data_IF_667774257098
#
_entry.id   IF_667774257098
#
_cell.length_a   1.000
_cell.length_b   1.000
_cell.length_c   1.000
_cell.angle_alpha   90.00
_cell.angle_beta   90.00
_cell.angle_gamma   90.00
#
_symmetry.space_group_name_H-M   'P 1'
#
loop_
_entity.id
_entity.type
_entity.pdbx_description
1 polymer ?
2 non-polymer ?
3 water ?
#
# COMPACT_ATOMS: atom_id res chain seq x y z
N UNK A 1 5.64 27.12 12.38
CA UNK A 1 6.03 26.29 13.54
C UNK A 1 5.00 25.32 14.01
N UNK A 2 5.54 24.32 14.66
CA UNK A 2 4.70 23.14 14.93
C UNK A 2 3.46 23.31 15.86
N UNK A 3 3.67 24.19 16.87
CA UNK A 3 2.65 24.44 17.87
C UNK A 3 1.43 25.16 17.18
N UNK A 4 1.71 26.10 16.25
CA UNK A 4 0.72 26.82 15.43
C UNK A 4 0.02 25.79 14.54
N UNK A 5 0.78 24.95 13.84
CA UNK A 5 0.11 23.88 13.11
C UNK A 5 -0.86 23.01 13.94
N UNK A 6 -0.45 22.58 15.13
CA UNK A 6 -1.35 21.82 16.06
C UNK A 6 -2.59 22.55 16.50
N UNK A 7 -2.40 23.83 16.92
CA UNK A 7 -3.48 24.76 17.45
C UNK A 7 -4.40 25.16 16.34
N UNK A 8 -3.95 25.10 15.08
CA UNK A 8 -4.83 25.36 13.93
C UNK A 8 -5.52 24.17 13.40
N UNK A 9 -5.29 22.98 13.90
CA UNK A 9 -6.03 21.82 13.50
C UNK A 9 -5.46 21.06 12.31
N UNK A 10 -4.36 21.55 11.89
CA UNK A 10 -3.71 20.93 10.73
C UNK A 10 -3.31 19.45 10.80
N UNK A 11 -2.94 19.03 11.98
CA UNK A 11 -2.55 17.71 12.23
C UNK A 11 -3.66 16.67 12.26
N UNK A 12 -4.89 17.14 12.14
CA UNK A 12 -6.05 16.28 11.87
C UNK A 12 -5.96 15.60 10.54
N UNK A 13 -5.35 16.24 9.53
CA UNK A 13 -5.24 15.69 8.20
C UNK A 13 -3.82 15.45 7.66
N UNK A 14 -2.81 15.83 8.46
CA UNK A 14 -1.40 15.64 8.16
C UNK A 14 -0.60 15.06 9.28
N UNK A 15 0.33 14.20 8.89
CA UNK A 15 1.42 13.86 9.72
C UNK A 15 2.71 14.67 9.37
N UNK A 16 3.70 14.80 10.32
CA UNK A 16 5.03 15.31 10.01
C UNK A 16 5.79 14.53 8.99
N UNK A 17 5.76 13.20 9.12
CA UNK A 17 6.55 12.32 8.32
C UNK A 17 5.75 11.07 8.09
N UNK A 18 5.85 10.51 6.90
CA UNK A 18 5.11 9.28 6.60
C UNK A 18 5.50 8.17 7.67
N UNK A 19 4.56 7.50 8.30
CA UNK A 19 4.99 6.43 9.26
C UNK A 19 5.33 5.07 8.54
N UNK A 20 4.91 4.92 7.30
CA UNK A 20 5.18 3.68 6.56
C UNK A 20 5.64 3.96 5.14
N UNK A 21 6.60 3.22 4.63
CA UNK A 21 7.09 3.49 3.25
C UNK A 21 6.19 3.09 2.18
N UNK A 22 5.32 2.06 2.42
CA UNK A 22 4.45 1.50 1.38
C UNK A 22 3.01 2.07 1.37
N UNK A 23 2.29 1.83 0.28
CA UNK A 23 0.96 2.36 0.30
C UNK A 23 0.02 1.67 1.34
N UNK A 24 -1.04 2.39 1.77
CA UNK A 24 -2.02 1.75 2.65
C UNK A 24 -2.81 0.75 1.80
N UNK A 25 -3.15 -0.36 2.34
CA UNK A 25 -3.94 -1.42 1.60
C UNK A 25 -5.29 -0.89 1.02
N UNK A 26 -5.98 0.00 1.74
CA UNK A 26 -7.26 0.47 1.21
C UNK A 26 -6.97 1.23 -0.09
N UNK A 27 -5.82 1.91 -0.15
CA UNK A 27 -5.42 2.72 -1.37
C UNK A 27 -5.03 1.79 -2.52
N UNK A 28 -4.40 0.65 -2.17
CA UNK A 28 -4.15 -0.32 -3.18
C UNK A 28 -5.44 -0.86 -3.75
N UNK A 29 -6.36 -1.21 -2.88
CA UNK A 29 -7.67 -1.75 -3.29
C UNK A 29 -8.43 -0.80 -4.21
N UNK A 30 -8.34 0.49 -3.91
CA UNK A 30 -9.02 1.51 -4.71
C UNK A 30 -8.31 1.61 -6.08
N UNK A 31 -6.98 1.61 -6.12
CA UNK A 31 -6.28 1.78 -7.37
C UNK A 31 -6.67 0.65 -8.29
N UNK A 32 -6.79 -0.55 -7.79
CA UNK A 32 -6.98 -1.74 -8.58
C UNK A 32 -8.41 -2.26 -8.63
N UNK A 33 -9.34 -1.43 -8.11
CA UNK A 33 -10.75 -1.81 -8.02
C UNK A 33 -11.21 -2.02 -9.48
N UNK A 34 -11.92 -3.15 -9.68
CA UNK A 34 -12.64 -3.35 -10.90
C UNK A 34 -11.71 -3.99 -11.99
N UNK A 35 -10.60 -4.67 -11.59
CA UNK A 35 -9.65 -5.21 -12.58
C UNK A 35 -9.50 -6.67 -12.40
N UNK A 36 -9.79 -7.37 -13.51
CA UNK A 36 -9.82 -8.82 -13.45
C UNK A 36 -8.43 -9.39 -13.21
N UNK A 37 -7.37 -8.68 -13.65
CA UNK A 37 -5.94 -9.23 -13.46
C UNK A 37 -5.30 -8.77 -12.18
N UNK A 38 -6.07 -8.08 -11.34
CA UNK A 38 -5.51 -7.62 -10.04
C UNK A 38 -4.95 -8.60 -9.07
N UNK A 39 -5.56 -9.77 -8.92
CA UNK A 39 -5.05 -10.76 -8.02
C UNK A 39 -3.67 -11.33 -8.53
N UNK A 40 -3.66 -11.75 -9.77
CA UNK A 40 -2.39 -12.20 -10.43
C UNK A 40 -1.34 -11.09 -10.37
N UNK A 41 -1.64 -9.86 -10.75
CA UNK A 41 -0.67 -8.79 -10.60
C UNK A 41 -0.10 -8.62 -9.24
N UNK A 42 -0.99 -8.39 -8.24
CA UNK A 42 -0.51 -8.20 -6.93
C UNK A 42 0.17 -9.39 -6.32
N UNK A 43 -0.33 -10.57 -6.55
CA UNK A 43 0.29 -11.77 -5.91
C UNK A 43 1.80 -11.82 -6.37
N UNK A 44 2.00 -11.48 -7.63
CA UNK A 44 3.40 -11.47 -8.22
C UNK A 44 4.25 -10.34 -7.59
N UNK A 45 3.66 -9.17 -7.37
CA UNK A 45 4.36 -8.05 -6.76
C UNK A 45 4.79 -8.42 -5.34
N UNK A 46 3.84 -9.01 -4.64
CA UNK A 46 4.05 -9.29 -3.20
C UNK A 46 5.21 -10.29 -3.15
N UNK A 47 5.22 -11.29 -4.06
CA UNK A 47 6.19 -12.40 -4.04
C UNK A 47 7.60 -11.91 -4.55
N UNK A 48 7.63 -11.17 -5.64
CA UNK A 48 8.86 -10.83 -6.31
C UNK A 48 9.43 -9.50 -6.01
N UNK A 49 8.56 -8.69 -5.44
CA UNK A 49 8.89 -7.30 -5.08
C UNK A 49 8.65 -6.41 -6.28
N UNK A 50 8.96 -5.16 -6.07
CA UNK A 50 8.84 -4.15 -7.14
C UNK A 50 9.03 -2.71 -6.67
N UNK A 51 9.13 -1.82 -7.69
CA UNK A 51 9.20 -0.37 -7.37
C UNK A 51 8.58 0.42 -8.52
N UNK A 52 8.34 1.70 -8.18
CA UNK A 52 7.95 2.73 -9.23
C UNK A 52 6.49 2.90 -9.43
N UNK A 53 5.61 2.06 -8.78
CA UNK A 53 4.19 2.36 -8.93
C UNK A 53 3.73 3.47 -7.97
N UNK A 54 4.19 3.46 -6.73
CA UNK A 54 3.80 4.38 -5.74
C UNK A 54 4.90 5.39 -5.43
N UNK A 55 6.10 5.03 -5.86
CA UNK A 55 7.29 5.77 -5.53
C UNK A 55 8.53 4.99 -5.95
N UNK A 56 9.65 5.50 -5.52
CA UNK A 56 10.95 4.89 -5.97
C UNK A 56 11.56 3.93 -4.97
N UNK A 57 11.11 3.95 -3.73
CA UNK A 57 11.62 2.97 -2.76
C UNK A 57 11.03 1.56 -3.19
N UNK A 58 11.83 0.47 -3.30
CA UNK A 58 11.27 -0.76 -3.77
C UNK A 58 10.64 -1.57 -2.67
N UNK A 59 9.68 -2.42 -3.02
CA UNK A 59 9.26 -3.48 -2.06
C UNK A 59 10.19 -4.62 -2.29
N UNK A 60 10.89 -5.12 -1.28
CA UNK A 60 11.77 -6.32 -1.53
C UNK A 60 10.90 -7.48 -1.78
N UNK A 61 11.43 -8.49 -2.46
CA UNK A 61 10.73 -9.77 -2.54
C UNK A 61 10.37 -10.33 -1.19
N UNK A 62 9.21 -10.98 -1.05
CA UNK A 62 8.73 -11.39 0.26
C UNK A 62 8.74 -12.89 0.36
N UNK A 63 8.98 -13.36 1.56
CA UNK A 63 9.05 -14.82 1.78
C UNK A 63 7.65 -15.44 1.98
N UNK A 64 6.91 -15.56 0.89
CA UNK A 64 5.55 -16.18 0.86
C UNK A 64 5.46 -17.19 -0.23
N UNK A 65 4.63 -18.22 -0.05
CA UNK A 65 4.29 -19.08 -1.18
C UNK A 65 3.40 -18.41 -2.24
N UNK A 66 3.28 -19.09 -3.38
CA UNK A 66 2.34 -18.54 -4.37
C UNK A 66 0.95 -18.47 -3.80
N UNK A 67 0.55 -19.53 -3.08
CA UNK A 67 -0.81 -19.59 -2.36
C UNK A 67 -1.02 -18.40 -1.46
N UNK A 68 -0.04 -18.12 -0.64
CA UNK A 68 -0.11 -17.05 0.34
C UNK A 68 -0.11 -15.74 -0.33
N UNK A 69 0.76 -15.55 -1.32
CA UNK A 69 0.69 -14.33 -2.11
C UNK A 69 -0.74 -14.07 -2.69
N UNK A 70 -1.33 -15.09 -3.35
CA UNK A 70 -2.67 -14.95 -3.89
C UNK A 70 -3.73 -14.57 -2.84
N UNK A 71 -3.67 -15.20 -1.72
CA UNK A 71 -4.58 -14.88 -0.69
C UNK A 71 -4.43 -13.51 -0.14
N UNK A 72 -3.19 -13.12 0.06
CA UNK A 72 -2.91 -11.67 0.54
C UNK A 72 -3.42 -10.66 -0.42
N UNK A 73 -3.25 -10.93 -1.74
CA UNK A 73 -3.78 -10.05 -2.75
C UNK A 73 -5.35 -9.94 -2.67
N UNK A 74 -6.01 -11.12 -2.61
CA UNK A 74 -7.50 -11.21 -2.42
C UNK A 74 -7.93 -10.46 -1.17
N UNK A 75 -7.19 -10.61 -0.10
CA UNK A 75 -7.58 -9.91 1.16
C UNK A 75 -7.43 -8.34 0.94
N UNK A 76 -6.33 -7.91 0.37
CA UNK A 76 -6.01 -6.45 0.30
C UNK A 76 -7.07 -5.86 -0.62
N UNK A 77 -7.46 -6.66 -1.64
CA UNK A 77 -8.41 -6.13 -2.60
C UNK A 77 -9.82 -5.91 -1.99
N UNK A 78 -10.14 -6.58 -0.93
CA UNK A 78 -11.38 -6.40 -0.15
C UNK A 78 -11.43 -5.33 0.85
N UNK A 79 -10.29 -4.74 1.11
CA UNK A 79 -10.21 -3.71 2.12
C UNK A 79 -10.87 -2.41 1.69
N UNK A 80 -11.64 -1.89 2.62
CA UNK A 80 -12.27 -0.67 2.30
C UNK A 80 -12.49 0.17 3.53
X LIG B 1 -3.46 20.51 4.33
X LIG B 1 -2.30 19.64 1.19
X LIG B 1 -0.67 22.31 4.96
X LIG B 1 -4.79 21.68 7.16
X LIG B 1 -6.12 18.33 3.96
X LIG B 1 -1.86 20.93 3.31
X LIG B 1 -1.49 20.46 2.01
X LIG B 1 -0.19 20.94 1.66
X LIG B 1 0.32 21.70 2.67
X LIG B 1 -0.73 21.66 3.75
X LIG B 1 1.66 22.40 2.74
X LIG B 1 0.48 20.66 0.25
X LIG B 1 -0.19 21.54 -0.85
X LIG B 1 0.34 21.32 -2.27
X LIG B 1 1.28 20.52 -2.40
X LIG B 1 -0.31 21.94 -3.19
X LIG B 1 -2.81 21.73 5.71
X LIG B 1 -1.64 22.41 5.88
X LIG B 1 -1.65 23.33 7.00
X LIG B 1 -2.79 23.13 7.63
X LIG B 1 -3.55 22.17 6.80
X LIG B 1 -0.40 24.04 7.38
X LIG B 1 -3.34 23.84 8.89
X LIG B 1 -3.19 25.39 8.79
X LIG B 1 -5.10 20.04 5.37
X LIG B 1 -5.48 20.67 6.54
X LIG B 1 -6.71 20.07 7.05
X LIG B 1 -7.10 19.19 6.14
X LIG B 1 -6.11 19.16 5.07
X LIG B 1 -7.49 20.50 8.26
X LIG B 1 -8.30 18.23 6.07
X LIG B 1 -9.67 18.57 6.63
X LIG B 1 -4.10 19.20 2.86
X LIG B 1 -5.20 18.40 2.96
X LIG B 1 -5.33 17.69 1.70
X LIG B 1 -4.17 18.08 0.82
X LIG B 1 -3.45 19.02 1.62
X LIG B 1 -6.46 16.71 1.46
X LIG B 1 -3.92 17.64 -0.61
X LIG B 1 -4.50 18.68 -1.59
X LIG B 1 -4.19 18.37 -3.12
X LIG B 1 -3.80 19.30 -3.81
X LIG B 1 -4.22 17.13 -3.33
#
# INVERSE_FOLDING_TARGET
NEQLAKQKGCMACHDLKAKKVGPAYADVAKKYAGRKDAVDYLAGKIKKGGSGVWGSVPMPPQNVTDAEAKQLAQWILSIK
HEC FE CHA CHB CHC CHD NA C1A C2A C3A C4A CMA CAA CBA CGA O1A O2A NB C1B C2B C3B C4B CMB CAB CBB NC C1C C2C C3C C4C CMC CAC CBC ND C1D C2D C3D C4D CMD CAD CBD CGD O1D O2D
#
